data_IF_251420108024
#
_entry.id   IF_251420108024
#
_cell.length_a   1.000
_cell.length_b   1.000
_cell.length_c   1.000
_cell.angle_alpha   90.00
_cell.angle_beta   90.00
_cell.angle_gamma   90.00
#
_symmetry.space_group_name_H-M   'P 1'
#
loop_
_entity.id
_entity.type
_entity.pdbx_description
1 polymer ?
#
# COMPACT_ATOMS: atom_id res chain seq x y z
N UNK A 1 14.39 -14.28 -15.01
CA UNK A 1 13.11 -14.66 -15.13
C UNK A 1 11.71 -14.03 -15.48
N UNK A 2 10.23 -14.52 -15.77
CA UNK A 2 9.82 -13.19 -15.80
C UNK A 2 8.67 -13.91 -14.18
N UNK A 3 9.17 -15.13 -13.17
CA UNK A 3 8.57 -16.00 -12.34
C UNK A 3 9.37 -14.95 -10.97
N UNK A 4 8.30 -14.30 -10.36
CA UNK A 4 8.77 -13.59 -9.31
C UNK A 4 9.19 -13.89 -7.81
N UNK A 5 8.74 -15.01 -7.59
CA UNK A 5 8.27 -16.20 -6.33
C UNK A 5 9.92 -16.57 -6.57
N UNK A 6 10.47 -17.19 -8.11
CA UNK A 6 11.70 -17.42 -8.27
C UNK A 6 12.86 -16.81 -8.24
N UNK A 7 12.54 -15.05 -8.82
CA UNK A 7 13.60 -14.21 -8.51
C UNK A 7 13.78 -13.81 -7.02
N UNK A 8 13.02 -14.02 -5.88
CA UNK A 8 12.62 -13.47 -4.75
C UNK A 8 13.35 -14.51 -3.76
N UNK A 9 13.08 -15.60 -4.28
CA UNK A 9 13.63 -16.89 -3.48
C UNK A 9 15.02 -17.24 -3.92
N UNK A 10 15.74 -17.11 -4.81
CA UNK A 10 16.86 -17.58 -5.23
C UNK A 10 17.84 -16.80 -5.35
N UNK A 11 17.63 -15.75 -5.46
CA UNK A 11 18.84 -14.65 -5.75
C UNK A 11 19.41 -13.84 -4.80
N UNK A 12 20.58 -13.81 -4.01
CA UNK A 12 21.39 -13.10 -3.03
C UNK A 12 21.04 -11.29 -3.41
N UNK A 13 20.84 -11.28 -4.45
CA UNK A 13 20.44 -9.92 -5.02
C UNK A 13 19.08 -9.52 -6.21
N UNK A 14 18.37 -9.12 -6.73
CA UNK A 14 17.25 -8.77 -7.44
C UNK A 14 17.19 -7.77 -8.19
N UNK A 15 17.76 -7.36 -9.74
CA UNK A 15 17.25 -6.41 -10.95
C UNK A 15 16.04 -6.72 -11.04
N UNK A 16 15.15 -5.62 -10.42
CA UNK A 16 13.69 -4.85 -11.61
C UNK A 16 14.19 -4.35 -12.88
N UNK A 17 13.50 -4.82 -14.21
CA UNK A 17 13.59 -4.14 -15.54
C UNK A 17 12.33 -3.33 -15.59
N UNK A 18 12.52 -2.50 -16.06
CA UNK A 18 11.05 -2.00 -17.10
C UNK A 18 11.46 -1.65 -17.97
N UNK A 19 11.54 -1.83 -19.54
CA UNK A 19 11.59 -1.68 -20.76
C UNK A 19 13.11 -1.43 -21.03
N UNK A 20 14.05 -2.02 -20.85
CA UNK A 20 15.30 -2.70 -20.67
C UNK A 20 16.22 -1.96 -19.70
N UNK A 21 15.89 -0.94 -19.09
CA UNK A 21 16.19 0.31 -17.99
C UNK A 21 15.77 -0.47 -16.68
N UNK A 22 17.12 0.10 -15.49
CA UNK A 22 17.39 -0.86 -14.70
C UNK A 22 16.17 0.15 -13.60
N UNK A 23 15.30 -0.41 -13.21
CA UNK A 23 14.58 -0.08 -11.71
C UNK A 23 14.63 0.30 -10.45
N UNK A 24 15.51 -0.71 -10.34
CA UNK A 24 15.81 -1.33 -8.59
C UNK A 24 17.20 -2.41 -8.68
N UNK A 25 17.98 -2.10 -8.13
CA UNK A 25 19.20 -3.53 -7.77
C UNK A 25 19.17 -3.77 -6.42
N UNK A 26 18.73 -4.57 -5.97
CA UNK A 26 19.17 -5.17 -3.64
C UNK A 26 19.04 -6.36 -3.82
N UNK A 27 18.99 -6.32 -2.60
CA UNK A 27 18.55 -7.44 -1.88
C UNK A 27 16.84 -7.83 -1.80
N UNK A 28 16.73 -9.20 -2.31
CA UNK A 28 15.16 -9.28 -2.65
C UNK A 28 14.41 -8.68 -1.80
N UNK A 29 14.30 -8.65 -0.31
CA UNK A 29 13.85 -8.06 0.51
C UNK A 29 13.50 -6.58 0.69
N UNK A 30 14.90 -5.68 0.19
CA UNK A 30 14.89 -4.55 -0.17
C UNK A 30 14.18 -3.84 -0.88
N UNK A 31 14.08 -4.80 -2.27
CA UNK A 31 12.92 -4.89 -3.31
C UNK A 31 11.56 -4.70 -2.95
N UNK A 32 11.46 -5.88 -2.23
CA UNK A 32 9.60 -5.78 -1.72
C UNK A 32 8.84 -4.52 -0.49
N UNK A 33 10.46 -4.75 0.57
CA UNK A 33 10.01 -3.85 1.90
C UNK A 33 10.28 -2.40 1.40
N UNK A 34 11.25 -1.71 0.33
CA UNK A 34 11.65 -0.49 0.15
C UNK A 34 11.82 -0.12 -1.58
N UNK A 35 10.65 -0.50 -2.08
CA UNK A 35 10.84 -0.09 -3.38
C UNK A 35 11.26 1.19 -4.09
N UNK A 36 11.77 1.38 -5.22
CA UNK A 36 12.24 2.78 -5.01
C UNK A 36 11.32 3.23 -5.92
N UNK A 37 10.37 2.90 -6.19
CA UNK A 37 9.20 3.67 -7.08
C UNK A 37 8.03 2.78 -7.27
N UNK A 38 7.05 3.72 -7.83
CA UNK A 38 5.48 3.27 -8.13
C UNK A 38 5.94 1.91 -8.89
N UNK A 39 5.72 1.76 -9.97
CA UNK A 39 6.97 0.91 -10.82
C UNK A 39 7.23 -0.96 -10.02
N UNK A 40 8.08 -0.39 -9.24
CA UNK A 40 8.24 -1.77 -8.38
C UNK A 40 7.56 -2.38 -7.54
N UNK A 41 6.99 -1.25 -6.97
CA UNK A 41 5.95 -1.71 -5.55
C UNK A 41 4.71 -2.60 -6.40
N UNK A 42 4.24 -1.40 -7.41
CA UNK A 42 3.35 -2.54 -8.30
C UNK A 42 3.36 -4.17 -9.17
N UNK A 43 4.67 -3.99 -9.14
CA UNK A 43 5.55 -5.43 -10.05
C UNK A 43 5.44 -6.20 -9.11
N UNK A 44 6.46 -6.18 -7.99
CA UNK A 44 6.72 -6.94 -7.37
C UNK A 44 5.36 -7.29 -5.37
N UNK A 45 5.42 -8.25 -5.86
CA UNK A 45 4.45 -9.17 -4.72
C UNK A 45 3.14 -9.37 -5.50
N UNK A 46 2.44 -10.66 -5.21
CA UNK A 46 1.46 -11.12 -5.68
C UNK A 46 0.22 -11.26 -4.37
N UNK A 47 -0.78 -10.64 -4.30
CA UNK A 47 -0.95 -9.73 -5.12
C UNK A 47 0.19 -8.44 -4.85
N UNK A 48 -0.23 -7.30 -6.02
CA UNK A 48 0.94 -6.03 -6.17
C UNK A 48 0.00 -5.43 -4.80
N UNK A 49 0.97 -4.34 -4.90
CA UNK A 49 0.57 -3.17 -3.57
C UNK A 49 -0.40 -1.93 -4.10
N UNK A 50 -1.37 -2.17 -3.31
CA UNK A 50 -2.41 -0.81 -3.19
C UNK A 50 -1.51 0.05 -3.55
N UNK A 51 -2.27 1.24 -4.14
CA UNK A 51 -1.83 2.50 -4.39
C UNK A 51 -2.96 2.98 -4.79
N UNK A 52 -3.17 3.98 -4.22
CA UNK A 52 -4.20 5.20 -4.17
C UNK A 52 -3.67 6.49 -4.12
N UNK A 53 -4.35 7.35 -4.69
CA UNK A 53 -3.68 8.77 -5.40
C UNK A 53 -4.68 9.33 -4.07
N UNK A 54 -4.21 10.87 -3.80
CA UNK A 54 -4.72 11.70 -2.29
C UNK A 54 -4.19 12.86 -2.05
N UNK A 55 -4.71 13.79 -1.58
CA UNK A 55 -4.19 14.46 -1.26
C UNK A 55 -3.24 14.62 0.34
N UNK A 56 -2.25 15.25 0.79
CA UNK A 56 -2.08 15.47 2.23
C UNK A 56 -2.21 16.48 2.72
N UNK A 57 -3.21 16.79 3.98
CA UNK A 57 -3.14 17.99 4.43
C UNK A 57 -2.84 18.34 5.98
N UNK A 58 -2.24 19.32 6.59
CA UNK A 58 -2.24 19.31 8.17
C UNK A 58 -3.22 19.39 8.90
N UNK A 59 -3.60 18.42 9.63
CA UNK A 59 -4.90 18.53 10.38
C UNK A 59 -4.50 17.89 11.88
N UNK A 60 -4.19 19.17 13.04
CA UNK A 60 -3.25 19.39 14.20
C UNK A 60 -4.61 18.49 14.92
N UNK A 61 -3.08 17.38 15.89
CA UNK A 61 -2.34 17.60 15.85
C UNK A 61 -1.47 16.67 14.52
N UNK A 62 -2.27 15.54 13.99
CA UNK A 62 -1.72 14.59 12.83
C UNK A 62 -1.65 15.26 11.49
N UNK A 63 -1.87 14.88 10.53
CA UNK A 63 -2.41 14.84 8.97
C UNK A 63 -3.52 14.03 8.18
N UNK A 64 -4.32 14.95 7.31
CA UNK A 64 -4.95 13.91 7.05
C UNK A 64 -4.86 13.63 5.56
N UNK A 65 -4.98 12.21 5.15
CA UNK A 65 -4.87 11.92 3.73
C UNK A 65 -6.47 11.88 3.42
N UNK A 66 -6.67 12.73 1.80
CA UNK A 66 -7.67 12.85 1.75
C UNK A 66 -7.66 11.84 0.02
N UNK A 67 -8.90 10.78 -0.29
CA UNK A 67 -9.17 10.84 -2.00
C UNK A 67 -10.45 10.47 -1.84
N UNK A 68 -11.26 11.03 -2.81
CA UNK A 68 -12.08 11.39 -3.04
C UNK A 68 -13.25 11.77 -1.88
N UNK A 69 -14.17 10.68 -1.26
CA UNK A 69 -14.92 10.92 0.34
C UNK A 69 -13.92 9.87 1.28
N UNK A 70 -13.14 9.62 0.71
CA UNK A 70 -12.50 8.73 2.13
C UNK A 70 -11.04 9.22 2.33
N UNK A 71 -11.11 9.96 4.01
CA UNK A 71 -10.24 10.02 4.78
C UNK A 71 -9.29 9.22 5.39
N UNK A 72 -8.15 9.16 5.70
CA UNK A 72 -7.25 8.43 6.85
C UNK A 72 -6.44 9.53 7.34
N UNK A 73 -6.49 9.47 8.89
CA UNK A 73 -5.45 9.94 9.66
C UNK A 73 -4.29 9.38 9.36
N UNK A 74 -3.04 10.18 9.34
CA UNK A 74 -1.68 9.74 9.09
C UNK A 74 -1.04 10.91 10.75
N UNK A 75 -0.79 9.88 11.41
CA UNK A 75 -0.09 10.32 12.63
C UNK A 75 1.16 11.28 12.25
N UNK A 76 1.34 12.44 12.74
CA UNK A 76 2.73 13.13 13.10
C UNK A 76 4.10 12.09 12.92
N UNK A 77 4.28 11.29 13.67
CA UNK A 77 5.03 10.93 13.72
C UNK A 77 5.78 9.66 12.00
N UNK A 78 4.39 9.46 11.40
CA UNK A 78 4.64 8.83 9.95
C UNK A 78 4.87 10.08 8.98
N UNK A 79 4.80 10.90 9.04
CA UNK A 79 4.93 12.24 8.33
C UNK A 79 6.68 12.36 8.27
N UNK A 80 7.05 12.58 9.76
CA UNK A 80 8.16 12.77 10.37
C UNK A 80 9.34 11.67 9.73
N UNK A 81 8.89 10.55 9.86
CA UNK A 81 9.53 9.42 9.18
C UNK A 81 10.09 9.79 7.85
N UNK A 82 8.96 10.47 7.02
CA UNK A 82 9.15 10.36 5.48
C UNK A 82 10.05 11.68 5.17
N UNK A 83 10.64 12.21 5.40
CA UNK A 83 11.03 13.89 5.00
C UNK A 83 10.46 14.69 3.88
N UNK A 84 10.35 13.16 2.33
CA UNK A 84 9.98 14.04 1.56
C UNK A 84 8.73 14.49 1.27
N UNK A 85 7.70 14.17 2.30
CA UNK A 85 6.15 14.33 2.62
C UNK A 85 6.23 15.84 2.69
N UNK A 86 6.96 16.61 3.20
CA UNK A 86 7.13 18.12 3.75
C UNK A 86 6.85 18.74 2.11
N UNK A 87 7.56 18.54 1.23
CA UNK A 87 6.89 18.86 0.03
C UNK A 87 5.34 18.90 -0.80
N UNK A 88 4.84 17.71 -0.35
CA UNK A 88 3.62 17.04 -0.55
C UNK A 88 2.69 17.63 -0.44
N UNK A 89 2.70 18.41 0.69
CA UNK A 89 1.46 19.00 1.75
C UNK A 89 0.66 19.81 0.88
N UNK A 90 -0.68 20.04 1.03
CA UNK A 90 -1.35 20.07 0.64
C UNK A 90 -1.77 19.91 -1.18
N UNK A 91 -0.90 19.10 -1.33
CA UNK A 91 -0.69 18.08 -2.84
C UNK A 91 -0.67 17.38 -2.94
N UNK A 92 -1.10 16.53 -4.48
CA UNK A 92 -1.25 14.93 -4.43
C UNK A 92 -0.18 14.39 -4.01
N UNK A 93 -0.69 12.92 -3.57
CA UNK A 93 0.88 12.04 -2.89
C UNK A 93 0.08 10.45 -3.64
N UNK A 94 0.62 9.56 -3.77
CA UNK A 94 0.44 8.29 -3.90
C UNK A 94 0.77 7.68 -2.66
N UNK A 95 -0.44 7.27 -1.87
CA UNK A 95 -0.17 6.33 -0.92
C UNK A 95 -0.02 4.59 -1.43
N UNK A 96 1.01 3.86 -1.11
CA UNK A 96 1.12 2.44 -1.15
C UNK A 96 0.74 1.67 0.34
N UNK A 97 0.22 0.75 0.21
CA UNK A 97 0.21 0.00 0.95
C UNK A 97 -0.41 -1.50 0.37
N UNK A 98 0.46 -2.24 0.91
CA UNK A 98 0.72 -4.14 0.66
C UNK A 98 -0.63 -4.74 0.90
N UNK A 99 -1.57 -5.50 0.19
CA UNK A 99 -2.60 -6.21 1.07
C UNK A 99 -2.22 -6.90 2.04
N UNK A 100 -1.44 -7.40 2.83
CA UNK A 100 -1.28 -8.09 4.14
C UNK A 100 -1.25 -6.88 5.04
N UNK A 101 -1.22 -5.38 4.91
CA UNK A 101 -1.54 -4.66 6.13
C UNK A 101 -2.54 -3.87 6.13
N UNK A 102 -3.67 -4.15 4.96
CA UNK A 102 -4.91 -3.70 4.82
C UNK A 102 -5.66 -5.15 5.71
N UNK A 103 -6.53 -4.96 6.55
CA UNK A 103 -7.23 -6.27 7.00
C UNK A 103 -9.12 -6.06 7.30
N UNK A 104 -9.98 -6.57 6.98
CA UNK A 104 -11.50 -6.51 7.34
C UNK A 104 -11.30 -6.22 8.68
N UNK A 105 -12.06 -5.30 9.11
CA UNK A 105 -12.24 -5.11 10.33
C UNK A 105 -11.83 -5.80 11.88
N UNK A 106 -10.28 -4.80 12.23
CA UNK A 106 -9.94 -5.03 13.63
C UNK A 106 -9.57 -3.85 13.99
N UNK A 107 -10.00 -3.12 14.74
CA UNK A 107 -9.59 -1.64 15.22
C UNK A 107 -8.44 -1.71 16.28
N UNK A 108 -7.28 -1.83 15.76
CA UNK A 108 -6.36 -1.82 16.45
C UNK A 108 -5.26 -0.37 16.76
N UNK A 109 -4.71 -0.08 17.87
CA UNK A 109 -3.77 0.90 18.29
C UNK A 109 -2.95 0.86 16.78
N UNK A 110 -2.86 2.13 16.24
CA UNK A 110 -1.99 2.95 15.38
C UNK A 110 -3.03 2.55 13.78
N UNK A 111 -3.67 2.13 13.93
CA UNK A 111 -4.54 2.09 12.42
C UNK A 111 -5.51 3.07 12.19
N UNK A 112 -5.88 3.25 11.17
CA UNK A 112 -7.01 3.84 10.44
C UNK A 112 -7.90 3.65 9.52
N UNK A 113 -8.53 3.67 9.18
CA UNK A 113 -10.07 2.79 8.42
C UNK A 113 -10.45 3.72 7.50
N UNK A 114 -10.55 2.57 6.35
CA UNK A 114 -11.26 2.89 4.96
C UNK A 114 -12.47 2.40 5.05
N UNK A 115 -13.08 2.70 4.42
CA UNK A 115 -14.87 2.40 4.12
C UNK A 115 -14.97 1.54 2.79
N UNK A 116 -15.73 0.63 2.01
CA UNK A 116 -15.57 0.12 0.91
C UNK A 116 -16.96 -0.99 0.62
N UNK A 117 -17.01 -1.33 -0.51
CA UNK A 117 -18.15 -2.26 -1.04
C UNK A 117 -17.43 -3.77 -1.62
N UNK A 118 -17.24 -4.79 -0.81
CA UNK A 118 -16.42 -5.95 -1.10
C UNK A 118 -16.90 -6.17 -2.44
N UNK A 119 -16.20 -6.32 -3.72
CA UNK A 119 -16.41 -6.63 -5.26
C UNK A 119 -16.21 -8.33 -5.12
N UNK A 120 -15.45 -8.92 -4.78
CA UNK A 120 -14.92 -10.24 -5.01
C UNK A 120 -14.24 -10.89 -4.06
N UNK A 121 -14.12 -12.29 -3.35
CA UNK A 121 -13.21 -13.03 -2.70
C UNK A 121 -12.69 -13.68 -3.88
N UNK A 122 -11.31 -13.61 -3.49
CA UNK A 122 -10.12 -14.94 -4.31
C UNK A 122 -9.81 -15.73 -3.31
N UNK A 123 -10.19 -16.94 -3.49
CA UNK A 123 -9.41 -18.25 -2.37
C UNK A 123 -8.59 -18.68 -3.34
N UNK A 124 -7.43 -19.03 -2.54
CA UNK A 124 -5.90 -19.76 -2.99
C UNK A 124 -5.64 -20.74 -2.42
N UNK A 125 -6.62 -21.11 -1.49
CA UNK A 125 -6.52 -22.62 -0.37
C UNK A 125 -5.85 -22.18 0.77
N UNK A 126 -4.26 -21.57 0.86
CA UNK A 126 -3.56 -20.99 2.06
C UNK A 126 -3.45 -19.42 1.86
N UNK A 127 -4.32 -18.66 0.77
CA UNK A 127 -4.19 -17.33 0.80
C UNK A 127 -5.43 -17.04 0.60
N UNK A 128 -6.12 -16.51 1.31
CA UNK A 128 -7.52 -15.67 0.97
C UNK A 128 -7.47 -14.02 0.92
N UNK A 129 -7.99 -13.13 -0.70
CA UNK A 129 -8.08 -11.99 -0.91
C UNK A 129 -9.60 -11.37 -0.92
N UNK A 130 -9.49 -10.34 -0.59
CA UNK A 130 -10.67 -9.59 -0.69
C UNK A 130 -10.70 -8.19 -1.50
N UNK A 131 -11.15 -8.23 -2.69
CA UNK A 131 -11.22 -7.21 -3.81
C UNK A 131 -12.27 -6.19 -3.28
N UNK A 132 -11.90 -4.72 -2.55
CA UNK A 132 -12.77 -4.19 -2.56
C UNK A 132 -12.81 -2.45 -2.89
N UNK A 133 -14.37 -2.45 -3.36
CA UNK A 133 -14.06 -0.67 -3.96
C UNK A 133 -14.03 0.57 -3.35
N UNK A 134 -12.76 1.51 -3.17
CA UNK A 134 -12.97 2.37 -2.28
C UNK A 134 -13.04 3.87 -3.09
N UNK A 135 -13.69 4.17 -3.19
CA UNK A 135 -14.56 5.35 -4.48
C UNK A 135 -13.95 5.05 -5.85
N UNK A 136 -13.27 5.89 -6.68
CA UNK A 136 -13.03 4.74 -7.78
C UNK A 136 -12.08 4.00 -7.79
N UNK A 137 -11.06 3.85 -6.65
CA UNK A 137 -10.37 2.69 -6.41
C UNK A 137 -11.13 1.33 -6.25
N UNK A 138 -10.25 -0.12 -6.44
CA UNK A 138 -10.41 -1.28 -6.06
C UNK A 138 -9.08 -1.25 -5.37
N UNK A 139 -9.04 -1.95 -3.74
CA UNK A 139 -8.01 -2.68 -2.83
C UNK A 139 -8.58 -3.83 -2.84
N UNK A 140 -7.01 -4.17 -2.76
CA UNK A 140 -6.98 -6.02 -2.43
C UNK A 140 -6.38 -5.73 -0.77
N UNK A 141 -7.37 -6.35 -0.06
CA UNK A 141 -7.22 -6.82 1.19
C UNK A 141 -7.14 -8.07 1.33
N UNK A 142 -5.97 -8.39 2.75
CA UNK A 142 -5.77 -9.55 2.56
C UNK A 142 -6.99 -10.45 4.03
N UNK A 143 -7.50 -11.15 3.70
CA UNK A 143 -7.98 -12.14 4.54
C UNK A 143 -7.23 -13.27 5.04
N UNK A 144 -7.37 -12.85 6.82
CA UNK A 144 -6.06 -13.75 7.24
C UNK A 144 -7.51 -15.06 7.97
N UNK A 145 -7.08 -16.17 8.32
CA UNK A 145 -7.43 -17.25 8.58
C UNK A 145 -8.09 -16.88 9.91
N UNK A 146 -9.61 -17.49 10.17
CA UNK A 146 -10.51 -17.48 11.14
C UNK A 146 -10.84 -16.16 11.52
N UNK A 147 -10.21 -14.84 10.55
CA UNK A 147 -10.82 -13.38 10.56
C UNK A 147 -12.08 -13.14 10.15
N UNK A 148 -12.66 -12.51 9.97
CA UNK A 148 -14.12 -11.92 9.08
C UNK A 148 -13.71 -11.48 7.74
N UNK A 149 -14.54 -12.53 7.32
CA UNK A 149 -14.74 -12.40 5.76
C UNK A 149 -15.85 -11.51 4.92
N UNK A 150 -15.21 -10.45 4.74
CA UNK A 150 -16.16 -9.48 3.95
C UNK A 150 -17.60 -9.67 3.33
N UNK A 151 -18.53 -10.19 3.10
CA UNK A 151 -19.55 -10.38 2.24
C UNK A 151 -19.77 -9.71 0.98
N UNK A 152 -19.97 -10.32 -0.35
CA UNK A 152 -19.69 -10.00 -1.41
C UNK A 152 -20.97 -9.11 -1.90
N UNK A 153 -20.72 -7.70 -2.21
CA UNK A 153 -21.95 -6.74 -2.37
C UNK A 153 -22.02 -5.94 -1.25
N UNK A 154 -21.54 -6.33 -0.13
CA UNK A 154 -21.76 -5.85 2.18
C UNK A 154 -20.90 -4.66 1.09
N UNK A 155 -21.13 -3.42 2.26
CA UNK A 155 -20.12 -2.75 3.02
C UNK A 155 -19.31 -3.52 3.87
N UNK A 156 -17.88 -2.85 3.66
CA UNK A 156 -16.64 -3.20 4.52
C UNK A 156 -16.01 -2.39 5.11
N UNK A 157 -15.82 -2.25 6.21
CA UNK A 157 -14.56 -1.36 6.92
C UNK A 157 -13.33 -2.20 6.72
N UNK A 158 -11.98 -1.38 6.32
CA UNK A 158 -10.55 -1.91 6.29
C UNK A 158 -9.85 -1.21 7.15
N UNK A 159 -9.21 -2.05 8.18
CA UNK A 159 -8.29 -1.47 9.00
C UNK A 159 -6.97 -1.03 8.04
N UNK A 160 -6.34 -0.49 8.13
CA UNK A 160 -5.42 0.20 7.57
C UNK A 160 -3.61 0.20 8.25
N UNK A 161 -2.53 -0.75 8.59
CA UNK A 161 -1.37 -0.43 9.32
C UNK A 161 -0.82 0.75 8.94
N UNK A 162 -0.90 1.64 9.36
CA UNK A 162 0.06 2.97 9.09
C UNK A 162 1.66 3.14 9.81
N UNK A 163 2.03 1.56 10.27
CA UNK A 163 3.56 1.75 10.11
C UNK A 163 4.05 1.21 9.27
N UNK A 164 3.13 0.95 8.21
CA UNK A 164 3.45 0.09 6.83
C UNK A 164 2.92 0.86 5.68
N UNK A 165 2.46 2.38 6.13
CA UNK A 165 2.58 3.13 4.42
C UNK A 165 3.83 3.42 3.59
N UNK A 166 3.57 3.48 2.30
CA UNK A 166 4.59 3.95 1.55
C UNK A 166 4.22 5.37 0.80
N UNK A 167 4.82 6.23 0.30
CA UNK A 167 4.43 7.46 -0.68
C UNK A 167 5.44 7.51 -1.30
N UNK A 168 4.67 8.24 -2.46
CA UNK A 168 5.19 8.35 -4.39
C UNK A 168 4.97 9.63 -4.52
N UNK A 169 5.46 9.78 -5.50
CA UNK A 169 5.72 10.96 -6.16
C UNK A 169 4.39 11.19 -7.27
N UNK A 170 3.37 11.79 -7.35
CA UNK A 170 2.62 11.14 -8.34
C UNK A 170 2.95 11.48 -9.90
N UNK A 171 4.02 12.60 -10.43
CA UNK A 171 4.54 12.92 -11.34
C UNK A 171 5.65 11.95 -11.74
N UNK A 172 6.49 11.16 -10.88
CA UNK A 172 7.50 10.90 -11.29
C UNK A 172 7.54 9.54 -11.04
N UNK A 173 6.26 8.94 -9.66
CA UNK A 173 6.30 7.34 -9.36
C UNK A 173 7.75 7.29 -8.45
N UNK A 174 8.51 8.29 -7.78
CA UNK A 174 9.78 8.09 -7.24
C UNK A 174 8.84 7.92 -5.74
N UNK A 175 9.54 7.44 -5.36
CA UNK A 175 9.58 6.78 -3.57
C UNK A 175 9.89 7.56 -2.94
N UNK A 176 9.19 8.07 -1.85
CA UNK A 176 9.56 9.21 -0.55
C UNK A 176 9.94 8.13 0.23
N UNK A 177 10.76 7.60 0.75
CA UNK A 177 11.35 6.67 1.81
C UNK A 177 11.31 7.28 3.15
N UNK A 178 11.39 6.47 4.29
CA UNK A 178 11.58 6.89 5.63
C UNK A 178 12.75 7.16 5.71
N UNK A 179 13.30 8.04 6.46
CA UNK A 179 14.86 8.93 7.35
C UNK A 179 15.29 7.41 7.58
N UNK A 180 16.77 7.28 7.01
CA UNK A 180 17.62 5.98 7.56
C UNK A 180 17.70 6.33 9.03
#
# INVERSE_FOLDING_TARGET
TNDQAEAMALGDRTVVLNRGMVQQFDRPSVVYEHPANLFVARFVGSPPMNALSGVLEPEYPDYTWTSGNHQLTIPTRVVEQHPGLHGFMGRRVVLGIRPQHLRPTVAEPFTSTLHGTCRQIEDHGDERFAHVDVGEATVVVQVVDGGPVPGVGNRTEITVDLGHLHFFDPETGTALPPAT
#
